data_IF_277312977456
#
_entry.id   IF_277312977456
#
_cell.length_a   1.000
_cell.length_b   1.000
_cell.length_c   1.000
_cell.angle_alpha   90.00
_cell.angle_beta   90.00
_cell.angle_gamma   90.00
#
_symmetry.space_group_name_H-M   'P 1'
#
loop_
_entity.id
_entity.type
_entity.pdbx_description
1 polymer ?
#
# COMPACT_ATOMS: atom_id res chain seq x y z
N UNK A 1 -21.68 -6.90 6.29
CA UNK A 1 -22.22 -7.66 7.29
C UNK A 1 -22.78 -6.67 8.28
N UNK A 2 -23.67 -6.68 9.15
CA UNK A 2 -23.66 -6.01 10.08
C UNK A 2 -23.02 -6.72 11.70
N UNK A 3 -22.43 -5.83 12.74
CA UNK A 3 -22.34 -6.13 14.11
C UNK A 3 -22.52 -7.78 14.36
N UNK A 4 -23.70 -8.19 14.33
CA UNK A 4 -24.71 -9.23 14.46
C UNK A 4 -24.44 -10.29 13.64
N UNK A 5 -24.67 -10.57 12.48
CA UNK A 5 -24.03 -11.27 11.67
C UNK A 5 -22.63 -12.29 11.83
N UNK A 6 -21.70 -10.92 12.61
CA UNK A 6 -20.15 -11.35 12.55
C UNK A 6 -20.10 -11.94 13.92
N UNK A 7 -21.32 -11.98 14.96
CA UNK A 7 -20.99 -12.71 16.16
C UNK A 7 -20.86 -14.41 15.81
N UNK A 8 -22.08 -14.59 15.08
CA UNK A 8 -22.14 -16.27 14.87
C UNK A 8 -21.31 -16.60 13.78
N UNK A 9 -20.10 -16.18 13.23
CA UNK A 9 -19.30 -17.00 12.13
C UNK A 9 -18.18 -16.33 12.96
N UNK A 10 -17.50 -16.06 14.25
CA UNK A 10 -16.31 -15.81 14.28
C UNK A 10 -15.71 -16.85 14.53
N UNK A 11 -14.18 -16.76 14.03
CA UNK A 11 -13.18 -17.69 13.73
C UNK A 11 -12.43 -17.93 14.93
N UNK A 12 -11.88 -18.90 15.71
CA UNK A 12 -11.32 -19.31 16.42
C UNK A 12 -10.18 -18.27 16.67
N UNK A 13 -9.34 -18.00 17.70
CA UNK A 13 -8.57 -17.47 17.98
C UNK A 13 -6.97 -17.99 18.27
N UNK A 14 -6.27 -17.68 17.21
CA UNK A 14 -4.91 -18.69 17.20
C UNK A 14 -3.49 -17.75 17.52
N UNK A 15 -2.92 -18.49 17.33
CA UNK A 15 -1.30 -17.57 17.80
C UNK A 15 -0.91 -17.52 16.45
N UNK A 16 -0.41 -16.09 15.89
CA UNK A 16 0.08 -15.61 15.27
C UNK A 16 1.60 -14.86 15.47
N UNK A 17 2.31 -15.63 15.05
CA UNK A 17 3.42 -15.38 14.65
C UNK A 17 4.11 -14.71 13.58
N UNK A 18 4.26 -13.15 13.88
CA UNK A 18 4.15 -12.02 12.40
C UNK A 18 5.49 -10.95 12.49
N UNK A 19 6.15 -10.83 11.33
CA UNK A 19 7.26 -10.28 11.24
C UNK A 19 6.69 -8.50 11.21
N UNK A 20 7.29 -7.94 11.99
CA UNK A 20 6.96 -6.77 12.66
C UNK A 20 7.95 -5.87 12.46
N UNK A 21 9.12 -6.12 11.38
CA UNK A 21 10.50 -5.48 11.48
C UNK A 21 9.81 -4.37 10.40
N UNK A 22 9.06 -4.58 9.55
CA UNK A 22 8.72 -3.52 8.60
C UNK A 22 7.77 -2.06 8.66
N UNK A 23 7.86 -2.47 10.32
CA UNK A 23 7.46 -0.90 11.39
C UNK A 23 8.41 -0.31 11.81
N UNK A 24 9.17 -0.95 12.61
CA UNK A 24 10.19 -0.46 12.75
C UNK A 24 11.55 0.29 12.27
N UNK A 25 10.80 0.40 10.50
CA UNK A 25 11.40 1.14 9.73
C UNK A 25 10.62 1.54 8.24
N UNK A 26 9.48 1.92 9.01
CA UNK A 26 8.78 2.13 7.38
C UNK A 26 9.34 2.72 6.55
N UNK A 27 10.04 3.55 6.26
CA UNK A 27 10.95 4.60 5.29
C UNK A 27 11.38 3.44 3.77
N UNK A 28 11.68 2.24 4.64
CA UNK A 28 12.04 1.52 3.62
C UNK A 28 11.31 0.80 3.32
N UNK A 29 9.78 0.31 3.89
CA UNK A 29 9.00 -0.67 3.11
C UNK A 29 7.38 -0.15 3.61
N UNK A 30 7.04 1.58 3.37
CA UNK A 30 6.42 1.46 3.91
C UNK A 30 4.84 1.29 3.26
N UNK A 31 4.38 0.62 2.05
CA UNK A 31 3.22 -0.08 2.12
C UNK A 31 3.53 -1.27 2.94
N UNK A 32 3.76 -1.75 2.93
CA UNK A 32 4.25 -3.01 4.38
C UNK A 32 3.50 -2.53 5.55
N UNK A 33 4.64 -1.26 6.24
CA UNK A 33 4.50 -0.87 7.33
C UNK A 33 3.03 -0.50 7.77
N UNK A 34 2.41 0.30 6.84
CA UNK A 34 0.88 1.16 6.52
C UNK A 34 0.27 -0.41 6.98
N UNK A 35 0.18 -1.33 6.29
CA UNK A 35 -0.70 -2.82 5.84
C UNK A 35 -0.52 -3.71 7.55
N UNK A 36 0.90 -3.38 7.77
CA UNK A 36 0.79 -4.16 9.38
C UNK A 36 0.24 -3.35 10.43
N UNK A 37 0.08 -1.83 10.28
CA UNK A 37 -0.42 -0.73 11.52
C UNK A 37 -2.13 -0.49 11.05
N UNK A 38 -2.61 -0.84 10.00
CA UNK A 38 -3.67 -1.03 9.94
C UNK A 38 -4.42 -2.08 10.45
N UNK A 39 -3.90 -3.21 10.36
CA UNK A 39 -4.07 -4.95 10.27
C UNK A 39 -4.27 -4.81 12.05
N UNK A 40 -2.78 -4.68 12.58
CA UNK A 40 -2.51 -4.50 13.57
C UNK A 40 -3.87 -3.83 14.74
N UNK A 41 -3.93 -2.58 14.16
CA UNK A 41 -4.53 -1.79 14.87
C UNK A 41 -6.21 -2.09 14.67
N UNK A 42 -6.52 -2.67 14.13
CA UNK A 42 -7.98 -3.61 13.77
C UNK A 42 -8.16 -4.80 14.45
N UNK A 43 -7.02 -5.63 14.76
CA UNK A 43 -6.45 -6.62 15.72
C UNK A 43 -6.45 -6.49 17.79
N UNK A 44 -6.29 -4.92 17.50
CA UNK A 44 -6.35 -4.37 18.44
C UNK A 44 -7.51 -4.06 19.19
N UNK A 45 -8.44 -3.60 18.19
CA UNK A 45 -9.54 -2.84 18.56
C UNK A 45 -10.73 -4.25 18.56
N UNK A 46 -10.58 -4.98 18.16
CA UNK A 46 -11.15 -6.58 18.17
C UNK A 46 -10.52 -7.58 18.54
N UNK A 47 -10.45 -7.71 19.48
CA UNK A 47 -9.66 -8.72 19.89
C UNK A 47 -10.38 -10.21 19.95
N UNK A 48 -10.02 -11.69 19.63
CA UNK A 48 -10.64 -12.63 19.71
C UNK A 48 -10.30 -13.43 21.07
N UNK A 49 -10.96 -14.43 21.49
CA UNK A 49 -10.44 -15.13 22.70
C UNK A 49 -9.87 -16.15 22.24
N UNK A 50 -8.84 -16.76 23.01
CA UNK A 50 -7.75 -17.36 22.40
C UNK A 50 -6.71 -16.67 21.31
N UNK A 51 -6.97 -15.37 20.70
CA UNK A 51 -6.13 -15.37 20.43
C UNK A 51 -4.71 -14.14 20.34
N UNK A 52 -3.47 -14.21 20.37
CA UNK A 52 -2.34 -14.51 20.60
C UNK A 52 -1.07 -13.60 19.56
N UNK A 53 -0.41 -12.92 20.06
CA UNK A 53 0.72 -12.79 18.93
C UNK A 53 2.23 -12.74 19.01
N UNK A 54 2.87 -13.28 18.32
CA UNK A 54 4.34 -13.25 18.57
C UNK A 54 5.18 -12.51 17.30
N UNK A 55 5.94 -11.07 18.20
CA UNK A 55 6.44 -10.29 16.98
C UNK A 55 8.18 -10.98 16.93
N UNK A 56 8.57 -10.69 15.75
CA UNK A 56 9.80 -10.67 15.41
C UNK A 56 10.15 -9.15 14.69
N UNK A 57 11.33 -8.75 15.74
CA UNK A 57 11.68 -7.44 15.82
C UNK A 57 13.49 -7.39 15.32
N UNK A 58 13.83 -6.42 14.82
CA UNK A 58 14.87 -5.97 15.09
C UNK A 58 15.54 -5.47 16.03
N UNK A 59 16.86 -6.17 16.37
CA UNK A 59 17.49 -5.87 18.02
C UNK A 59 17.84 -4.64 18.42
N UNK A 60 18.30 -3.44 17.04
CA UNK A 60 18.80 -2.07 17.34
C UNK A 60 17.93 -1.16 16.71
N UNK A 61 16.41 -1.39 16.69
CA UNK A 61 15.40 -0.50 16.72
C UNK A 61 14.41 -0.69 17.59
N UNK A 62 13.42 0.68 18.52
CA UNK A 62 12.71 0.65 18.93
C UNK A 62 11.35 -0.28 18.46
N UNK A 63 10.66 -1.06 19.53
CA UNK A 63 9.61 -1.85 19.67
C UNK A 63 8.20 -0.63 19.42
N UNK A 64 7.79 -0.92 17.80
CA UNK A 64 6.43 -0.39 17.74
C UNK A 64 5.00 -1.01 17.90
N UNK A 65 5.23 -2.17 18.26
CA UNK A 65 4.21 -3.48 18.92
C UNK A 65 3.38 -2.82 20.47
N UNK A 66 4.40 -2.16 20.92
CA UNK A 66 3.82 -1.39 22.44
C UNK A 66 2.58 -0.26 21.98
N UNK A 67 2.55 0.09 20.66
CA UNK A 67 1.59 1.25 20.65
C UNK A 67 0.29 0.59 20.39
N UNK A 68 0.02 -1.20 20.24
CA UNK A 68 -1.26 -1.73 20.21
C UNK A 68 -1.75 -2.18 21.53
N UNK A 69 -2.13 -1.54 22.47
CA UNK A 69 -2.53 -2.43 23.79
C UNK A 69 -3.09 -3.31 24.09
N UNK A 70 -3.79 -3.57 23.07
CA UNK A 70 -5.37 -4.18 23.02
C UNK A 70 -4.84 -5.98 22.25
N UNK A 71 -3.61 -6.01 22.20
CA UNK A 71 -3.29 -7.49 21.81
C UNK A 71 -2.25 -8.36 22.54
N UNK A 72 -2.85 -9.37 22.87
CA UNK A 72 -2.74 -10.45 23.51
C UNK A 72 -0.86 -10.58 23.20
N UNK A 73 0.07 -10.16 23.65
CA UNK A 73 1.91 -10.43 23.23
C UNK A 73 2.35 -11.03 23.71
N UNK A 74 2.00 -12.86 23.50
CA UNK A 74 2.91 -13.88 24.05
C UNK A 74 4.32 -14.04 23.71
N UNK A 75 5.08 -13.05 22.98
CA UNK A 75 6.63 -13.12 23.27
C UNK A 75 7.14 -12.17 21.58
N UNK A 76 8.37 -11.79 21.94
CA UNK A 76 8.80 -10.71 21.27
C UNK A 76 10.59 -11.28 21.10
N UNK A 77 10.53 -11.56 19.77
CA UNK A 77 11.94 -12.20 19.35
C UNK A 77 13.03 -11.21 18.60
N UNK A 78 13.92 -10.71 19.05
CA UNK A 78 14.76 -9.66 18.68
C UNK A 78 15.73 -10.50 17.80
N UNK A 79 15.78 -9.91 16.35
CA UNK A 79 16.91 -10.44 15.37
C UNK A 79 17.36 -9.67 14.79
N UNK A 80 18.93 -10.08 14.51
CA UNK A 80 20.03 -8.99 13.82
C UNK A 80 19.55 -8.50 12.87
N UNK A 81 20.06 -7.38 12.84
CA UNK A 81 19.85 -5.78 11.75
C UNK A 81 20.25 -6.51 10.41
N UNK A 82 19.64 -7.79 10.05
CA UNK A 82 19.80 -7.66 8.59
C UNK A 82 19.10 -6.77 7.39
N UNK A 83 18.58 -5.84 7.66
CA UNK A 83 18.88 -5.01 7.23
C UNK A 83 20.24 -4.06 6.40
N UNK A 84 21.08 -4.05 7.34
CA UNK A 84 22.53 -3.70 6.75
C UNK A 84 23.08 -4.70 5.51
N UNK A 85 22.70 -6.02 5.59
CA UNK A 85 22.80 -6.62 4.24
C UNK A 85 22.30 -6.40 3.29
N UNK A 86 21.28 -5.49 3.07
CA UNK A 86 20.95 -4.87 1.31
C UNK A 86 20.18 -6.23 1.02
N UNK A 87 20.37 -6.40 -0.21
CA UNK A 87 19.83 -7.68 -1.02
C UNK A 87 20.30 -9.08 -0.33
N UNK A 88 21.63 -8.90 0.59
CA UNK A 88 21.71 -10.48 1.05
C UNK A 88 20.48 -10.83 2.01
N UNK A 89 20.08 -10.28 3.06
CA UNK A 89 19.22 -10.04 3.66
C UNK A 89 18.39 -10.90 2.96
N UNK A 90 17.51 -11.11 1.87
CA UNK A 90 16.81 -11.77 1.32
C UNK A 90 17.37 -13.23 1.05
N UNK A 91 18.31 -13.41 1.50
CA UNK A 91 19.21 -15.10 1.08
C UNK A 91 18.93 -15.35 2.47
N UNK A 92 19.37 -14.68 3.80
CA UNK A 92 19.98 -14.70 5.00
C UNK A 92 18.49 -14.75 6.13
N UNK A 93 17.68 -14.44 5.94
CA UNK A 93 16.47 -14.12 6.56
C UNK A 93 15.25 -14.99 6.80
N UNK A 94 15.41 -15.96 5.60
CA UNK A 94 14.77 -17.31 5.57
C UNK A 94 15.41 -18.29 6.50
N UNK A 95 16.41 -18.56 6.56
CA UNK A 95 17.27 -18.90 8.11
C UNK A 95 17.28 -18.79 9.52
N UNK A 96 17.09 -17.37 9.05
CA UNK A 96 17.18 -16.46 11.09
C UNK A 96 16.09 -17.02 11.11
N UNK A 97 14.42 -16.35 10.45
CA UNK A 97 13.10 -16.97 10.44
C UNK A 97 12.76 -18.05 10.68
N UNK A 98 13.44 -19.22 10.52
CA UNK A 98 13.11 -20.58 10.38
C UNK A 98 13.10 -21.19 11.97
N UNK A 99 13.68 -20.58 12.98
CA UNK A 99 13.94 -20.76 14.61
C UNK A 99 13.05 -20.09 15.30
N UNK A 100 12.31 -18.55 14.98
CA UNK A 100 11.12 -18.40 15.36
C UNK A 100 9.94 -19.48 14.81
N UNK A 101 9.56 -19.52 13.63
CA UNK A 101 8.34 -20.66 13.24
C UNK A 101 8.30 -21.98 14.21
N UNK A 102 9.27 -22.61 14.36
CA UNK A 102 9.69 -23.75 15.05
C UNK A 102 9.07 -23.31 16.24
N UNK A 103 9.74 -22.76 17.20
CA UNK A 103 9.75 -22.42 18.75
C UNK A 103 8.08 -21.91 18.83
N UNK A 104 7.42 -21.09 18.28
CA UNK A 104 6.65 -20.97 18.08
C UNK A 104 5.36 -21.99 18.11
N UNK A 105 5.09 -22.71 17.44
CA UNK A 105 4.49 -24.35 17.29
C UNK A 105 4.91 -24.91 18.42
N UNK A 106 5.55 -25.12 19.22
CA UNK A 106 6.27 -25.81 20.43
C UNK A 106 5.67 -24.60 21.75
N UNK A 107 5.41 -23.54 21.26
CA UNK A 107 4.48 -22.77 22.94
C UNK A 107 3.25 -23.33 22.72
N UNK A 108 2.59 -23.09 20.98
CA UNK A 108 1.31 -23.20 21.37
C UNK A 108 0.73 -24.11 21.83
N UNK A 109 1.25 -25.48 21.84
CA UNK A 109 0.97 -26.96 22.60
C UNK A 109 0.41 -26.47 24.32
N UNK A 110 0.99 -25.21 24.26
CA UNK A 110 0.96 -24.92 25.70
C UNK A 110 -0.28 -24.05 26.27
N UNK A 111 -0.64 -23.29 25.17
CA UNK A 111 -1.65 -22.21 25.60
C UNK A 111 -2.94 -22.31 25.44
N UNK A 112 -3.18 -23.54 24.76
CA UNK A 112 -4.63 -23.77 24.58
C UNK A 112 -5.36 -22.92 23.32
N UNK A 113 -4.38 -22.13 22.55
CA UNK A 113 -4.93 -21.94 21.33
C UNK A 113 -5.24 -23.19 20.23
N UNK A 114 -6.51 -23.02 19.74
CA UNK A 114 -7.00 -24.03 18.80
C UNK A 114 -5.99 -23.70 17.54
N UNK A 115 -4.45 -23.42 16.90
CA UNK A 115 -3.58 -23.51 16.54
C UNK A 115 -2.94 -22.36 16.19
N UNK A 116 -1.93 -22.14 15.30
CA UNK A 116 -0.46 -21.09 15.06
C UNK A 116 -0.86 -21.06 13.21
N UNK A 117 -0.17 -19.94 13.07
CA UNK A 117 0.06 -19.63 11.75
C UNK A 117 0.99 -18.60 11.78
N UNK A 118 2.07 -18.77 10.68
CA UNK A 118 3.36 -17.75 10.44
C UNK A 118 2.71 -16.49 9.48
N UNK A 119 2.54 -15.17 9.65
CA UNK A 119 1.80 -14.44 8.84
C UNK A 119 3.22 -13.74 8.08
N UNK A 120 4.37 -13.89 7.00
CA UNK A 120 4.83 -13.09 6.69
C UNK A 120 4.08 -12.31 5.65
N UNK A 121 5.13 -10.44 5.73
CA UNK A 121 4.05 -9.72 4.98
C UNK A 121 5.12 -8.68 4.24
N UNK A 122 6.60 -8.60 5.05
CA UNK A 122 7.47 -8.52 3.77
C UNK A 122 8.63 -9.77 3.75
N UNK A 123 9.62 -8.86 2.77
CA UNK A 123 10.52 -10.18 2.83
C UNK A 123 10.55 -11.46 2.21
N UNK A 124 11.46 -12.46 2.72
CA UNK A 124 10.96 -14.01 2.68
C UNK A 124 10.46 -15.03 3.86
N UNK A 125 9.05 -15.89 3.32
CA UNK A 125 9.10 -16.46 4.68
C UNK A 125 10.16 -17.59 4.87
N UNK A 126 10.12 -18.08 6.57
CA UNK A 126 11.05 -18.48 6.71
C UNK A 126 10.46 -20.12 6.22
N UNK A 127 12.37 -20.66 6.14
CA UNK A 127 12.04 -22.17 5.39
C UNK A 127 12.21 -23.56 6.79
N UNK A 128 11.43 -24.40 5.82
CA UNK A 128 11.13 -25.61 6.79
C UNK A 128 9.88 -24.59 8.07
N UNK A 129 9.06 -24.58 7.94
CA UNK A 129 8.17 -24.09 9.32
C UNK A 129 7.61 -25.56 9.64
N UNK A 130 7.34 -25.63 10.94
CA UNK A 130 6.09 -26.48 11.52
C UNK A 130 4.63 -25.83 11.42
N UNK A 131 4.81 -24.82 11.27
CA UNK A 131 3.05 -23.76 11.18
C UNK A 131 2.83 -23.50 9.98
N UNK A 132 1.57 -23.33 9.75
CA UNK A 132 1.31 -23.25 8.11
C UNK A 132 1.85 -21.55 8.36
N UNK A 133 2.16 -20.85 6.62
CA UNK A 133 2.80 -19.90 6.24
C UNK A 133 1.87 -19.70 6.04
N UNK A 134 1.28 -18.31 6.40
CA UNK A 134 0.20 -16.85 5.95
C UNK A 134 0.99 -16.38 4.74
N UNK A 135 0.99 -15.57 4.01
CA UNK A 135 2.09 -14.75 2.92
C UNK A 135 0.96 -14.03 2.35
N UNK A 136 1.13 -12.54 3.32
CA UNK A 136 0.49 -11.15 2.05
C UNK A 136 1.69 -10.45 1.04
N UNK A 137 1.13 -10.18 -0.34
CA UNK A 137 1.96 -9.74 -1.35
C UNK A 137 0.98 -8.35 -1.37
N UNK A 138 1.77 -7.68 -1.42
CA UNK A 138 2.60 -5.96 -1.05
C UNK A 138 3.10 -5.33 -2.41
N UNK A 139 3.80 -6.53 -2.72
CA UNK A 139 4.94 -5.71 -3.97
C UNK A 139 5.24 -7.02 -4.34
N UNK A 140 4.96 -6.63 -5.87
CA UNK A 140 5.60 -7.45 -6.98
C UNK A 140 6.87 -6.99 -8.02
N UNK A 141 6.75 -6.03 -7.85
CA UNK A 141 7.87 -4.73 -8.66
C UNK A 141 9.48 -5.75 -8.87
N UNK A 142 9.91 -6.66 -7.83
CA UNK A 142 11.24 -7.36 -7.94
C UNK A 142 10.86 -8.51 -9.22
N UNK A 143 9.96 -8.68 -9.59
CA UNK A 143 9.50 -10.03 -10.63
C UNK A 143 8.83 -9.35 -11.75
N UNK A 144 8.09 -8.00 -12.07
CA UNK A 144 7.20 -7.51 -13.25
C UNK A 144 8.66 -6.49 -13.61
N UNK A 145 9.71 -6.10 -12.96
CA UNK A 145 10.85 -5.06 -13.00
C UNK A 145 12.41 -5.88 -12.91
N UNK A 146 11.94 -7.23 -13.27
CA UNK A 146 13.17 -7.88 -12.90
C UNK A 146 15.27 -7.14 -13.17
N UNK A 147 15.33 -6.21 -14.04
CA UNK A 147 16.21 -5.57 -14.77
C UNK A 147 17.00 -4.13 -13.79
N UNK A 148 15.91 -3.86 -13.21
CA UNK A 148 15.84 -2.81 -11.95
C UNK A 148 15.97 -3.53 -10.44
N UNK A 149 15.35 -5.05 -10.21
CA UNK A 149 15.49 -4.90 -8.74
C UNK A 149 16.26 -6.58 -8.70
N UNK A 150 16.53 -7.17 -9.66
CA UNK A 150 17.66 -8.31 -9.48
C UNK A 150 19.17 -8.22 -10.41
N UNK A 151 19.61 -7.05 -10.12
CA UNK A 151 20.83 -6.76 -10.95
C UNK A 151 22.50 -7.56 -10.15
N UNK A 152 22.42 -8.04 -8.95
CA UNK A 152 23.48 -8.76 -8.41
C UNK A 152 22.59 -10.15 -8.64
N UNK A 153 24.05 -11.14 -8.31
CA UNK A 153 23.57 -12.61 -8.54
C UNK A 153 23.17 -12.50 -6.87
N UNK A 154 23.11 -12.09 -5.93
CA UNK A 154 22.58 -12.39 -4.64
C UNK A 154 21.15 -11.73 -4.82
N UNK A 155 20.95 -10.81 -5.31
CA UNK A 155 19.50 -10.18 -5.21
C UNK A 155 18.16 -11.40 -6.65
N UNK A 156 18.84 -11.88 -7.37
CA UNK A 156 18.97 -13.02 -8.28
C UNK A 156 18.07 -14.20 -7.27
N UNK A 157 19.13 -14.36 -6.54
CA UNK A 157 19.03 -15.79 -5.99
C UNK A 157 18.13 -15.91 -4.90
N UNK A 158 17.76 -14.55 -4.02
CA UNK A 158 17.55 -14.57 -3.28
C UNK A 158 15.53 -14.39 -3.26
N UNK A 159 15.44 -13.50 -4.56
CA UNK A 159 14.37 -13.24 -5.59
C UNK A 159 13.25 -14.89 -5.60
N UNK A 160 14.64 -15.55 -6.38
CA UNK A 160 14.37 -17.02 -6.82
C UNK A 160 13.84 -17.80 -5.34
N UNK A 161 14.61 -18.06 -4.51
CA UNK A 161 14.44 -18.15 -2.83
C UNK A 161 13.05 -17.99 -2.22
N UNK A 162 12.49 -16.67 -2.64
CA UNK A 162 11.61 -15.91 -1.78
C UNK A 162 10.14 -16.51 -2.92
N UNK A 163 10.39 -16.45 -4.12
CA UNK A 163 9.21 -17.11 -5.51
C UNK A 163 8.94 -18.49 -5.11
N UNK A 164 10.17 -19.34 -4.28
CA UNK A 164 9.58 -20.68 -4.07
C UNK A 164 9.02 -20.34 -2.58
N UNK A 165 9.85 -19.53 -1.47
CA UNK A 165 8.74 -20.09 -0.50
C UNK A 165 7.36 -19.38 -0.51
N UNK A 166 6.61 -18.51 -1.31
CA UNK A 166 6.00 -18.15 -1.21
C UNK A 166 4.80 -19.21 -2.00
N UNK A 167 5.46 -19.63 -3.08
CA UNK A 167 4.88 -20.84 -3.78
C UNK A 167 3.99 -22.14 -3.18
N UNK A 168 4.70 -22.18 -2.18
CA UNK A 168 5.21 -23.18 -0.86
C UNK A 168 4.04 -22.76 0.48
N UNK A 169 3.91 -21.38 0.45
CA UNK A 169 3.21 -21.15 1.17
C UNK A 169 1.72 -22.12 1.85
N UNK A 170 0.72 -22.27 2.66
CA UNK A 170 -0.39 -22.76 3.02
C UNK A 170 -1.51 -21.83 2.40
N UNK A 171 -1.48 -20.52 2.32
CA UNK A 171 -2.11 -19.71 1.99
C UNK A 171 -1.69 -18.34 0.97
N UNK A 172 -1.59 -17.83 0.05
CA UNK A 172 -1.12 -16.12 -0.28
C UNK A 172 -2.13 -15.19 -0.53
N UNK A 173 -2.27 -14.12 0.28
CA UNK A 173 -3.10 -12.99 0.63
C UNK A 173 -2.85 -12.00 -0.35
N UNK A 174 -3.71 -11.73 -1.55
CA UNK A 174 -3.84 -10.59 -2.87
C UNK A 174 -4.90 -9.74 -2.19
N UNK A 175 -4.41 -8.44 -2.72
CA UNK A 175 -5.25 -6.75 -2.61
C UNK A 175 -6.27 -7.13 -3.65
N UNK A 176 -6.00 -7.87 -4.91
CA UNK A 176 -7.42 -8.10 -5.91
C UNK A 176 -7.20 -8.82 -6.49
N UNK A 177 -7.97 -9.52 -7.73
CA UNK A 177 -8.25 -10.01 -8.25
C UNK A 177 -7.01 -10.38 -9.41
N UNK A 178 -6.80 -8.95 -9.94
CA UNK A 178 -5.91 -8.83 -11.01
C UNK A 178 -4.49 -9.05 -10.11
N UNK A 179 -4.18 -8.94 -9.19
CA UNK A 179 -2.87 -9.38 -8.46
C UNK A 179 -2.68 -10.71 -8.37
N UNK A 180 -4.26 -11.44 -8.32
CA UNK A 180 -4.18 -12.86 -8.10
C UNK A 180 -3.73 -13.04 -9.40
N UNK A 181 -3.99 -13.10 -10.61
CA UNK A 181 -3.18 -13.29 -11.83
C UNK A 181 -1.88 -13.18 -12.21
N UNK A 182 -1.65 -11.97 -11.53
CA UNK A 182 -0.15 -11.81 -11.50
C UNK A 182 1.01 -12.93 -10.57
N UNK A 183 0.27 -13.05 -9.32
CA UNK A 183 0.77 -13.91 -8.76
C UNK A 183 1.03 -15.43 -8.69
N UNK A 184 0.29 -15.52 -9.45
CA UNK A 184 -0.37 -17.19 -10.59
C UNK A 184 1.25 -17.07 -11.66
N UNK A 185 1.14 -15.76 -12.44
CA UNK A 185 1.91 -16.10 -13.54
C UNK A 185 3.38 -16.03 -13.18
N UNK A 186 3.40 -14.53 -12.31
CA UNK A 186 5.01 -14.45 -12.18
C UNK A 186 5.88 -15.51 -10.83
N UNK A 187 4.88 -15.86 -10.26
CA UNK A 187 5.18 -16.67 -8.96
C UNK A 187 4.94 -18.07 -8.99
N UNK A 188 3.85 -18.43 -10.06
CA UNK A 188 3.76 -19.74 -10.00
C UNK A 188 2.99 -20.17 -9.02
N UNK A 189 2.28 -19.49 -8.18
CA UNK A 189 1.23 -19.94 -6.80
C UNK A 189 -0.01 -20.71 -7.51
N UNK A 190 -0.16 -21.28 -6.94
CA UNK A 190 -1.77 -22.55 -7.22
C UNK A 190 -2.94 -21.62 -6.85
N UNK A 191 -3.95 -21.63 -7.95
CA UNK A 191 -5.28 -20.97 -7.31
C UNK A 191 -5.91 -21.09 -6.08
N UNK A 192 -5.91 -22.16 -5.88
CA UNK A 192 -6.05 -23.35 -4.09
C UNK A 192 -5.38 -22.32 -3.18
N UNK A 193 -4.44 -22.02 -3.41
CA UNK A 193 -3.72 -21.38 -2.11
C UNK A 193 -3.79 -19.56 -1.98
N UNK A 194 -3.94 -19.13 -3.27
CA UNK A 194 -4.45 -17.08 -3.47
C UNK A 194 -6.30 -17.50 -3.00
N UNK A 195 -6.29 -16.40 -2.10
CA UNK A 195 -7.07 -15.63 -1.27
C UNK A 195 -6.95 -13.95 -1.57
N UNK A 196 -8.07 -13.81 -2.35
CA UNK A 196 -8.08 -12.23 -2.35
C UNK A 196 -8.69 -11.57 -1.11
N UNK A 197 -7.93 -10.77 -0.55
CA UNK A 197 -8.46 -10.00 0.74
C UNK A 197 -8.13 -8.42 0.43
N UNK A 198 -9.21 -7.77 -0.06
CA UNK A 198 -9.02 -6.38 -0.87
C UNK A 198 -8.90 -5.59 0.61
N UNK A 199 -7.25 -4.79 0.07
CA UNK A 199 -7.27 -3.82 1.41
C UNK A 199 -8.44 -2.77 1.44
N UNK A 200 -7.91 -1.52 2.56
CA UNK A 200 -8.63 -0.58 2.96
C UNK A 200 -7.71 0.72 2.90
N UNK A 201 -8.79 2.15 2.46
CA UNK A 201 -7.68 3.46 2.83
C UNK A 201 -7.42 3.68 3.79
N UNK A 202 -6.44 4.41 4.58
CA UNK A 202 -6.62 5.43 5.75
C UNK A 202 -7.35 5.52 6.83
N UNK A 203 -7.61 5.39 7.63
CA UNK A 203 -9.01 5.91 7.70
C UNK A 203 -9.33 7.70 7.94
N UNK A 204 -8.40 8.40 7.68
CA UNK A 204 -8.30 10.03 7.93
C UNK A 204 -8.68 9.97 6.26
N UNK A 205 -8.82 9.80 5.29
CA UNK A 205 -9.10 9.67 4.01
C UNK A 205 -10.76 9.49 4.12
N UNK A 206 -11.24 8.58 4.68
CA UNK A 206 -12.33 8.17 4.71
C UNK A 206 -13.57 8.73 5.77
N UNK A 207 -12.96 9.36 6.56
CA UNK A 207 -13.44 10.33 7.74
C UNK A 207 -14.17 11.50 6.91
N UNK A 208 -15.69 12.07 6.68
CA UNK A 208 -16.14 12.99 6.54
C UNK A 208 -15.85 14.16 7.34
N UNK A 209 -14.85 15.16 6.37
CA UNK A 209 -14.45 16.35 7.31
C UNK A 209 -16.15 17.14 7.29
N UNK A 210 -16.85 18.05 8.54
CA UNK A 210 -17.47 18.69 8.65
C UNK A 210 -17.08 20.37 7.72
N UNK A 211 -17.59 21.12 7.08
CA UNK A 211 -17.41 22.24 6.70
C UNK A 211 -16.96 23.13 7.89
N UNK A 212 -16.42 23.98 7.38
CA UNK A 212 -16.09 25.12 8.49
C UNK A 212 -15.60 25.09 9.84
N UNK A 213 -14.77 23.83 10.06
CA UNK A 213 -13.82 23.86 11.26
C UNK A 213 -12.56 23.99 10.77
N UNK A 214 -11.36 23.87 12.10
CA UNK A 214 -9.76 23.89 12.43
C UNK A 214 -9.26 23.19 11.32
N UNK A 215 -10.20 22.07 10.79
CA UNK A 215 -9.85 21.39 9.77
C UNK A 215 -9.16 22.03 8.44
N UNK A 216 -10.52 22.98 7.70
CA UNK A 216 -10.71 24.08 6.39
C UNK A 216 -9.35 25.33 7.01
N UNK A 217 -9.12 25.66 8.37
CA UNK A 217 -8.25 26.67 8.52
C UNK A 217 -6.77 26.30 8.25
N UNK A 218 -6.40 24.83 8.86
CA UNK A 218 -5.30 24.35 8.60
C UNK A 218 -4.96 24.24 7.12
N UNK A 219 -5.79 23.53 6.20
CA UNK A 219 -5.87 23.33 4.79
C UNK A 219 -5.69 24.73 4.28
N UNK A 220 -6.00 25.80 4.58
CA UNK A 220 -5.94 27.05 3.76
C UNK A 220 -4.43 27.41 4.06
N UNK A 221 -3.73 27.47 5.30
CA UNK A 221 -2.63 27.80 5.50
C UNK A 221 -1.53 26.46 4.73
N UNK A 222 -2.28 25.41 4.76
CA UNK A 222 -0.96 24.95 4.06
C UNK A 222 -0.85 24.93 2.53
N UNK A 223 -2.38 25.58 1.95
CA UNK A 223 -2.40 25.71 0.97
C UNK A 223 -1.59 27.16 0.22
N UNK A 224 -1.44 27.96 1.20
CA UNK A 224 -0.95 29.53 1.30
C UNK A 224 0.33 28.77 1.08
N UNK A 225 0.63 28.30 2.37
CA UNK A 225 2.63 28.47 2.61
C UNK A 225 2.98 27.76 1.37
N UNK A 226 2.28 26.42 0.92
CA UNK A 226 2.83 25.82 -0.65
C UNK A 226 2.80 26.22 -1.76
N UNK A 227 1.66 27.97 -1.78
CA UNK A 227 1.20 28.27 -3.25
C UNK A 227 0.88 27.74 -3.99
N UNK A 228 -0.14 26.92 -3.75
CA UNK A 228 -1.16 25.58 -3.99
C UNK A 228 -1.85 26.76 -5.18
N UNK A 229 -2.58 26.83 -6.35
CA UNK A 229 -3.22 27.23 -7.24
C UNK A 229 -4.74 26.88 -6.85
N UNK A 230 -5.74 27.42 -6.93
CA UNK A 230 -7.41 26.94 -6.42
C UNK A 230 -7.53 25.53 -7.00
N UNK A 231 -6.71 25.19 -8.68
CA UNK A 231 -7.14 23.65 -8.75
C UNK A 231 -5.16 23.15 -8.91
N UNK A 232 -5.34 21.95 -8.55
CA UNK A 232 -3.87 20.80 -8.49
C UNK A 232 -4.20 19.81 -8.86
N UNK A 233 -3.19 19.19 -8.77
CA UNK A 233 -3.22 17.53 -8.92
C UNK A 233 -2.22 17.36 -8.14
N UNK A 234 -2.62 16.00 -7.28
CA UNK A 234 -1.60 15.30 -6.26
C UNK A 234 -0.55 14.02 -6.89
N UNK A 235 0.20 13.74 -6.42
CA UNK A 235 1.54 13.02 -6.01
C UNK A 235 1.69 12.33 -4.64
N UNK A 236 1.47 11.52 -4.38
CA UNK A 236 2.14 11.05 -3.16
C UNK A 236 2.33 9.35 -3.16
N UNK A 237 3.59 8.89 -2.81
CA UNK A 237 4.49 7.92 -3.17
C UNK A 237 5.59 7.78 -3.47
N UNK A 238 6.21 6.70 -3.74
CA UNK A 238 7.80 6.50 -3.74
C UNK A 238 8.33 7.34 -4.87
N UNK A 239 9.69 7.45 -4.73
CA UNK A 239 10.34 8.01 -6.09
C UNK A 239 11.45 6.85 -6.64
N UNK A 240 10.70 6.06 -6.26
CA UNK A 240 12.04 4.76 -7.11
C UNK A 240 11.50 4.45 -8.07
N UNK A 241 12.08 3.44 -9.03
CA UNK A 241 11.77 3.17 -10.23
C UNK A 241 10.38 2.85 -11.01
N UNK A 242 9.52 1.88 -9.48
CA UNK A 242 8.36 1.49 -9.63
C UNK A 242 7.38 2.19 -10.07
N UNK A 243 7.45 3.59 -9.87
CA UNK A 243 6.22 4.69 -9.66
C UNK A 243 6.86 5.40 -10.93
N UNK A 244 7.93 5.66 -11.42
CA UNK A 244 7.60 5.87 -12.88
C UNK A 244 7.61 7.40 -12.98
N UNK A 245 7.71 8.46 -12.14
CA UNK A 245 7.82 10.29 -12.09
C UNK A 245 7.78 10.32 -13.21
N UNK A 246 9.00 9.85 -14.06
CA UNK A 246 9.71 10.08 -15.03
C UNK A 246 8.83 10.37 -16.23
N UNK A 247 8.08 9.05 -16.60
CA UNK A 247 6.83 9.75 -17.28
C UNK A 247 5.56 10.17 -17.40
N UNK A 248 5.53 11.11 -15.90
CA UNK A 248 4.59 11.90 -15.53
C UNK A 248 5.06 13.21 -15.72
N UNK A 249 6.80 13.47 -15.47
CA UNK A 249 7.21 15.07 -15.92
C UNK A 249 6.93 15.23 -17.75
N UNK A 250 7.42 13.75 -18.33
CA UNK A 250 7.27 14.21 -19.44
C UNK A 250 5.90 14.05 -19.97
N UNK A 251 4.67 13.68 -19.57
CA UNK A 251 3.37 13.92 -19.72
C UNK A 251 3.39 15.72 -19.33
N UNK A 252 3.69 16.32 -18.74
CA UNK A 252 3.63 17.87 -17.86
C UNK A 252 4.28 18.67 -19.15
N UNK A 253 5.07 18.11 -19.58
CA UNK A 253 5.98 19.02 -20.42
C UNK A 253 5.82 18.67 -21.93
N UNK A 254 5.14 17.27 -22.55
CA UNK A 254 4.11 17.00 -23.60
C UNK A 254 3.00 18.70 -23.34
N UNK A 255 2.11 18.59 -22.45
CA UNK A 255 1.11 19.55 -22.03
C UNK A 255 1.58 20.99 -22.33
N UNK A 256 2.47 21.62 -21.33
CA UNK A 256 3.73 22.76 -22.01
C UNK A 256 3.30 23.66 -23.14
N UNK A 257 3.77 22.28 -24.26
CA UNK A 257 3.64 22.74 -25.56
C UNK A 257 2.73 23.02 -26.32
N UNK A 258 1.49 22.88 -25.68
CA UNK A 258 -0.35 22.51 -26.05
C UNK A 258 -0.50 24.13 -25.71
N UNK A 259 -1.56 24.51 -26.76
CA UNK A 259 -2.32 25.57 -26.19
C UNK A 259 -3.42 25.08 -25.04
N UNK A 260 -3.30 25.83 -24.31
CA UNK A 260 -4.48 26.05 -23.39
C UNK A 260 -6.02 25.80 -23.59
N UNK A 261 -6.24 24.60 -22.73
CA UNK A 261 -7.61 24.58 -23.48
C UNK A 261 -8.88 25.33 -23.18
N UNK A 262 -10.06 25.32 -24.09
CA UNK A 262 -10.50 26.51 -24.29
C UNK A 262 -11.80 26.03 -23.38
N UNK A 263 -12.60 26.48 -22.16
CA UNK A 263 -13.03 26.73 -21.76
C UNK A 263 -12.45 26.32 -20.02
N UNK A 264 -10.99 26.67 -19.91
CA UNK A 264 -10.20 26.26 -18.62
C UNK A 264 -10.36 27.41 -17.97
N UNK A 265 -11.03 27.59 -16.45
CA UNK A 265 -11.48 28.70 -15.88
C UNK A 265 -9.64 29.50 -15.98
N UNK A 266 -9.74 30.98 -15.71
CA UNK A 266 -8.70 32.29 -15.94
C UNK A 266 -7.65 31.34 -14.86
N UNK A 267 -8.37 31.42 -13.77
CA UNK A 267 -7.00 30.99 -12.74
C UNK A 267 -6.71 29.62 -12.51
N UNK A 268 -7.05 29.37 -13.85
CA UNK A 268 -6.45 27.59 -13.38
C UNK A 268 -5.35 27.57 -14.07
N UNK A 269 -4.17 27.19 -13.81
CA UNK A 269 -2.99 27.10 -14.31
C UNK A 269 -3.05 25.77 -15.39
N UNK A 270 -1.62 26.31 -16.42
CA UNK A 270 -1.88 25.73 -17.80
C UNK A 270 0.06 25.47 -17.95
N UNK A 271 0.45 24.68 -18.01
CA UNK A 271 -0.13 23.20 -17.83
C UNK A 271 -0.89 22.89 -16.34
N UNK A 272 -1.25 21.52 -15.94
CA UNK A 272 -1.55 21.32 -14.64
C UNK A 272 -0.49 21.00 -13.49
N UNK A 273 -0.30 22.17 -12.30
CA UNK A 273 0.34 21.61 -11.27
C UNK A 273 -0.17 20.66 -10.54
N UNK A 274 1.36 20.11 -10.31
CA UNK A 274 1.56 18.50 -9.38
C UNK A 274 2.10 18.74 -7.94
N UNK A 275 1.21 18.85 -6.89
CA UNK A 275 1.74 18.56 -5.71
C UNK A 275 2.22 17.74 -5.44
N UNK A 276 3.28 17.63 -5.14
CA UNK A 276 4.51 16.33 -5.10
C UNK A 276 4.81 16.33 -3.69
N UNK A 277 4.30 15.17 -2.85
CA UNK A 277 4.48 15.02 -1.55
C UNK A 277 5.39 14.01 -1.09
N UNK A 278 6.23 14.21 0.00
CA UNK A 278 6.92 13.45 0.47
C UNK A 278 8.53 13.00 0.17
N UNK A 279 8.94 14.03 -1.31
CA UNK A 279 10.09 13.94 -1.89
C UNK A 279 11.32 13.92 -0.82
N UNK A 280 12.01 13.68 -0.75
CA UNK A 280 13.10 13.65 0.30
C UNK A 280 14.52 14.85 -0.52
N UNK A 281 15.28 15.56 -0.55
CA UNK A 281 16.34 16.39 -0.64
C UNK A 281 16.47 16.41 -2.07
N UNK A 282 17.27 14.75 -1.88
CA UNK A 282 17.79 14.34 -3.03
C UNK A 282 16.70 14.15 -3.91
N UNK A 283 15.78 13.26 -3.69
CA UNK A 283 14.58 13.34 -4.96
C UNK A 283 13.95 14.53 -5.75
N UNK A 284 13.50 15.42 -4.44
CA UNK A 284 13.56 16.89 -5.33
C UNK A 284 14.51 17.55 -5.93
N UNK A 285 15.71 17.36 -5.72
CA UNK A 285 16.93 18.07 -6.50
C UNK A 285 16.74 17.32 -7.75
N UNK A 286 16.65 16.10 -7.74
CA UNK A 286 16.86 15.27 -8.91
C UNK A 286 15.58 15.09 -9.91
N UNK A 287 14.11 15.61 -9.11
CA UNK A 287 12.64 15.35 -10.64
C UNK A 287 12.94 16.91 -10.45
N UNK A 288 13.39 18.39 -9.89
CA UNK A 288 13.62 19.65 -10.43
C UNK A 288 14.27 19.93 -11.46
N UNK A 289 15.50 19.08 -11.73
CA UNK A 289 16.59 18.75 -13.21
C UNK A 289 15.85 18.06 -13.84
N UNK A 290 15.17 17.23 -13.33
CA UNK A 290 14.73 16.43 -15.02
C UNK A 290 13.87 17.43 -15.28
N UNK A 291 12.41 17.95 -14.81
CA UNK A 291 11.48 18.78 -15.02
C UNK A 291 12.15 19.82 -16.03
N UNK A 292 13.24 20.78 -15.13
CA UNK A 292 13.85 21.79 -16.27
C UNK A 292 14.04 21.59 -17.32
N UNK A 293 15.39 20.13 -17.31
CA UNK A 293 15.17 19.98 -18.75
C UNK A 293 14.34 19.79 -20.17
N UNK A 294 12.95 19.62 -19.20
CA UNK A 294 11.68 19.19 -20.33
C UNK A 294 11.06 20.30 -20.35
N UNK A 295 11.70 21.35 -19.83
CA UNK A 295 10.86 22.56 -20.03
C UNK A 295 9.84 22.94 -18.86
N UNK A 296 9.65 21.82 -17.83
CA UNK A 296 7.83 22.10 -17.13
C UNK A 296 8.20 22.32 -15.74
N UNK A 297 9.26 22.67 -15.52
CA UNK A 297 10.06 23.29 -14.26
C UNK A 297 9.00 23.77 -13.07
N UNK A 298 8.23 24.67 -13.99
CA UNK A 298 6.89 25.26 -13.04
C UNK A 298 5.61 24.75 -12.73
N UNK A 299 5.85 23.57 -13.21
CA UNK A 299 4.41 22.66 -12.86
C UNK A 299 4.39 21.95 -11.81
N UNK A 300 5.56 21.59 -11.07
CA UNK A 300 5.60 20.93 -10.04
C UNK A 300 5.78 22.24 -8.85
N UNK A 301 4.62 21.30 -7.63
CA UNK A 301 4.86 22.13 -6.32
C UNK A 301 5.57 21.33 -4.97
N UNK A 302 6.68 21.40 -4.34
CA UNK A 302 6.84 20.25 -3.59
C UNK A 302 6.19 20.73 -1.93
N UNK A 303 5.88 19.50 -1.14
CA UNK A 303 5.22 19.72 -0.20
C UNK A 303 6.38 18.00 0.98
N UNK A 304 6.94 18.68 1.99
CA UNK A 304 7.39 17.34 3.00
C UNK A 304 6.49 16.56 3.03
N UNK A 305 6.75 15.08 3.70
CA UNK A 305 5.80 14.05 4.32
C UNK A 305 5.36 14.33 4.98
N UNK A 306 3.76 13.91 4.95
CA UNK A 306 2.60 14.26 5.68
C UNK A 306 1.94 12.90 7.03
N UNK A 307 1.38 13.70 7.80
CA UNK A 307 0.95 12.51 8.33
C UNK A 307 -0.26 12.41 7.36
N UNK A 308 -1.21 11.12 7.68
CA UNK A 308 -2.20 11.45 7.02
C UNK A 308 -3.46 11.91 7.46
N UNK A 309 -3.62 12.50 8.53
CA UNK A 309 -4.55 13.76 9.18
C UNK A 309 -4.20 14.89 8.36
N UNK A 310 -3.22 15.20 7.84
CA UNK A 310 -2.99 16.93 6.98
C UNK A 310 -2.72 16.00 5.80
N UNK A 311 -2.70 15.30 5.21
CA UNK A 311 -2.97 14.68 3.62
C UNK A 311 -3.77 14.79 3.45
N UNK A 312 -4.59 14.19 3.80
CA UNK A 312 -6.24 13.76 3.85
C UNK A 312 -7.04 15.01 3.17
N UNK A 313 -6.99 16.16 3.69
CA UNK A 313 -7.81 17.59 3.42
C UNK A 313 -7.36 18.11 2.26
N UNK A 314 -5.84 18.01 1.88
CA UNK A 314 -5.63 18.20 0.89
C UNK A 314 -5.64 17.94 -0.33
N UNK A 315 -5.80 16.13 -0.13
CA UNK A 315 -6.83 15.66 -1.46
C UNK A 315 -7.84 15.55 -1.88
N UNK A 316 -8.62 15.62 -0.42
CA UNK A 316 -10.07 16.41 -0.79
C UNK A 316 -10.42 17.41 -1.99
N UNK A 317 -9.12 18.09 -1.73
CA UNK A 317 -9.31 19.53 -2.53
C UNK A 317 -8.77 19.41 -3.84
N UNK A 318 -7.95 18.33 -3.99
CA UNK A 318 -7.03 18.14 -5.55
C UNK A 318 -7.99 17.64 -6.30
N UNK A 319 -7.75 18.21 -7.75
CA UNK A 319 -8.46 17.66 -8.98
C UNK A 319 -8.86 16.23 -9.11
N UNK A 320 -7.60 15.40 -9.28
CA UNK A 320 -6.92 14.47 -9.54
C UNK A 320 -5.72 13.58 -8.45
N UNK A 321 -5.26 12.66 -8.11
CA UNK A 321 -4.18 11.83 -7.64
C UNK A 321 -4.00 11.11 -8.85
N UNK A 322 -2.26 11.17 -9.20
CA UNK A 322 -1.67 10.52 -10.06
C UNK A 322 -0.78 9.47 -9.95
N UNK A 323 -0.87 8.14 -10.12
CA UNK A 323 0.02 7.20 -10.34
C UNK A 323 0.57 6.76 -11.54
N UNK A 324 1.51 6.76 -12.07
CA UNK A 324 2.49 6.86 -13.71
C UNK A 324 2.91 5.10 -12.94
N UNK A 325 2.36 4.57 -12.29
CA UNK A 325 3.20 3.38 -11.76
C UNK A 325 3.61 2.21 -12.86
N UNK A 326 5.04 1.56 -12.73
CA UNK A 326 5.43 0.33 -13.43
C UNK A 326 4.95 -0.93 -12.86
N UNK A 327 4.76 -0.80 -10.90
CA UNK A 327 4.49 -2.20 -10.56
C UNK A 327 3.56 -1.44 -9.35
N UNK A 328 2.78 -1.76 -9.12
CA UNK A 328 1.76 -2.01 -7.67
C UNK A 328 0.53 -2.52 -7.55
N UNK A 329 1.11 -3.53 -6.53
CA UNK A 329 0.40 -4.32 -5.70
C UNK A 329 -0.58 -4.49 -5.04
N UNK A 330 -0.52 -3.57 -4.37
CA UNK A 330 -1.31 -2.92 -3.38
C UNK A 330 -2.29 -1.36 -3.40
N UNK A 331 -2.24 -0.92 -4.21
CA UNK A 331 -3.60 0.30 -4.89
C UNK A 331 -3.61 1.27 -3.44
N UNK A 332 -2.55 1.33 -2.51
CA UNK A 332 -2.86 2.11 -1.36
C UNK A 332 -2.87 2.86 -1.33
N UNK A 333 -2.38 4.36 -2.29
CA UNK A 333 -2.36 5.78 -2.70
C UNK A 333 -3.65 5.70 -3.40
N UNK A 334 -4.22 5.20 -4.26
CA UNK A 334 -5.38 5.18 -5.01
C UNK A 334 -6.76 4.21 -4.24
N UNK A 335 -6.53 4.02 -3.57
CA UNK A 335 -7.98 3.43 -2.09
C UNK A 335 -7.96 4.83 -1.25
N UNK A 336 -6.82 5.62 -1.19
CA UNK A 336 -6.54 6.82 0.18
C UNK A 336 -7.37 8.10 -0.99
N UNK A 337 -7.17 8.15 -2.33
CA UNK A 337 -7.99 9.09 -2.83
C UNK A 337 -9.39 8.69 -3.27
N UNK A 338 -9.67 7.88 -3.35
CA UNK A 338 -10.94 7.11 -3.79
C UNK A 338 -12.19 7.16 -2.31
N UNK A 339 -11.37 7.00 -0.97
CA UNK A 339 -11.81 7.39 -0.10
C UNK A 339 -12.05 8.71 0.12
N UNK A 340 -11.30 9.29 -0.25
CA UNK A 340 -11.07 11.00 -0.02
C UNK A 340 -12.55 11.85 -1.40
N UNK A 341 -12.99 10.45 -2.09
CA UNK A 341 -13.89 11.25 -3.14
C UNK A 341 -13.59 11.79 -4.38
N UNK A 342 -12.05 11.36 -4.20
CA UNK A 342 -11.08 12.21 -5.18
C UNK A 342 -11.04 10.77 -6.50
N UNK A 343 -10.92 11.49 -8.24
CA UNK A 343 -10.92 10.67 -9.07
C UNK A 343 -9.29 10.19 -9.10
N UNK A 344 -8.85 9.26 -9.46
CA UNK A 344 -7.32 9.14 -10.13
C UNK A 344 -7.19 8.53 -11.51
N UNK A 345 -5.74 8.97 -11.85
CA UNK A 345 -5.23 9.01 -12.97
C UNK A 345 -3.89 8.28 -12.92
N UNK A 346 -4.18 7.08 -13.44
CA UNK A 346 -3.36 5.60 -13.35
C UNK A 346 -2.86 4.94 -14.47
N UNK A 347 -1.34 4.00 -14.59
CA UNK A 347 -1.37 3.26 -15.55
C UNK A 347 -2.36 1.93 -15.09
N UNK A 348 -2.99 1.14 -15.91
CA UNK A 348 -3.04 -0.31 -15.53
C UNK A 348 -2.42 -1.21 -15.04
N UNK A 349 -1.70 -1.27 -13.83
CA UNK A 349 -0.63 -2.25 -13.55
C UNK A 349 -1.43 -2.56 -12.17
N UNK A 350 -1.10 -3.89 -11.82
CA UNK A 350 -1.18 -4.63 -10.71
C UNK A 350 -2.23 -4.51 -10.56
N UNK A 351 -2.58 -3.84 -9.00
CA UNK A 351 -4.19 -3.50 -8.62
C UNK A 351 -4.92 -2.42 -8.69
N UNK A 352 -4.26 -1.33 -9.68
CA UNK A 352 -4.89 -0.49 -9.73
C UNK A 352 -6.28 -0.64 -10.40
N UNK A 353 -6.42 -1.27 -11.77
CA UNK A 353 -7.48 -1.83 -12.26
C UNK A 353 -8.75 -1.73 -11.80
N UNK A 354 -8.27 -2.83 -10.58
CA UNK A 354 -9.17 -3.17 -9.96
C UNK A 354 -9.99 -2.19 -8.67
N UNK A 355 -9.03 -1.12 -8.26
CA UNK A 355 -8.89 0.00 -7.70
C UNK A 355 -9.88 1.07 -7.94
N UNK A 356 -8.97 1.42 -8.92
CA UNK A 356 -9.32 2.81 -9.76
C UNK A 356 -11.24 2.48 -10.35
N UNK A 357 -11.28 0.89 -10.72
CA UNK A 357 -12.27 0.69 -12.01
C UNK A 357 -12.92 2.48 -12.42
N UNK A 358 -14.06 2.10 -12.18
CA UNK A 358 -15.09 3.76 -13.30
C UNK A 358 -14.95 5.14 -12.53
N UNK A 359 -13.72 4.68 -11.34
CA UNK A 359 -13.35 6.25 -11.15
C UNK A 359 -11.94 6.90 -11.21
N UNK A 360 -11.53 6.50 -12.02
CA UNK A 360 -10.45 7.21 -13.04
C UNK A 360 -10.40 6.98 -14.38
N UNK A 361 -9.02 7.21 -15.01
CA UNK A 361 -8.62 7.73 -16.01
C UNK A 361 -7.38 6.30 -15.66
N UNK A 362 -7.51 5.06 -16.37
CA UNK A 362 -6.60 4.21 -16.60
C UNK A 362 -5.53 4.43 -17.95
N UNK A 363 -4.18 4.42 -18.26
CA UNK A 363 -3.21 4.87 -19.22
C UNK A 363 -2.64 3.53 -19.01
N UNK A 364 -2.16 3.21 -20.22
CA UNK A 364 -0.48 2.10 -21.12
C UNK A 364 0.55 3.23 -19.70
N UNK A 365 1.53 1.56 -19.04
CA UNK A 365 2.66 2.10 -18.16
C UNK A 365 3.37 2.87 -19.53
N UNK A 366 4.22 3.83 -19.39
CA UNK A 366 5.46 4.22 -20.00
C UNK A 366 5.17 5.04 -21.11
N UNK A 367 3.95 5.21 -21.26
CA UNK A 367 3.19 6.36 -22.08
C UNK A 367 2.72 7.56 -21.67
N UNK A 368 4.26 8.73 -22.14
CA UNK A 368 3.41 10.14 -21.50
C UNK A 368 2.33 10.53 -22.15
N UNK A 369 2.64 10.08 -23.59
CA UNK A 369 1.24 10.99 -24.32
C UNK A 369 -0.15 10.31 -24.04
N UNK A 370 -0.32 9.20 -23.29
CA UNK A 370 -1.61 8.95 -23.34
C UNK A 370 -1.62 8.94 -21.96
N UNK A 371 -0.59 9.81 -21.13
CA UNK A 371 -0.80 10.22 -19.59
C UNK A 371 -1.15 11.69 -19.43
N UNK A 372 -0.55 12.47 -20.48
CA UNK A 372 -0.73 13.89 -20.65
C UNK A 372 -2.06 13.99 -21.16
N UNK A 373 -2.81 12.71 -22.57
CA UNK A 373 -4.55 13.74 -22.59
C UNK A 373 -5.21 13.29 -21.42
N UNK A 374 -4.82 11.79 -20.70
CA UNK A 374 -5.53 11.80 -19.15
C UNK A 374 -5.57 12.90 -18.47
N UNK A 375 -4.58 13.32 -17.98
CA UNK A 375 -4.44 14.97 -17.02
C UNK A 375 -4.86 15.72 -17.98
N UNK A 376 -4.73 15.94 -19.14
CA UNK A 376 -5.48 17.05 -19.82
C UNK A 376 -7.05 17.24 -19.67
N UNK A 377 -7.82 15.55 -19.83
CA UNK A 377 -9.05 15.54 -19.87
C UNK A 377 -9.93 15.54 -18.30
N UNK A 378 -8.80 14.84 -17.39
CA UNK A 378 -9.32 15.36 -15.92
C UNK A 378 -9.23 16.76 -15.66
N UNK A 379 -8.20 16.98 -16.16
CA UNK A 379 -8.37 18.55 -15.24
C UNK A 379 -8.86 19.89 -16.23
N UNK A 380 -9.15 19.75 -17.49
CA UNK A 380 -10.39 20.49 -17.99
C UNK A 380 -11.41 20.74 -18.81
N UNK A 381 -11.80 18.89 -18.56
CA UNK A 381 -13.16 18.55 -18.70
C UNK A 381 -13.80 18.26 -17.39
N UNK A 382 -14.57 19.29 -16.94
CA UNK A 382 -15.15 19.37 -15.70
C UNK A 382 -16.56 18.26 -15.71
N UNK A 383 -17.31 18.31 -17.10
CA UNK A 383 -17.80 16.86 -16.84
C UNK A 383 -17.35 15.42 -16.91
N UNK A 384 -16.56 15.07 -17.67
CA UNK A 384 -15.51 14.32 -17.22
C UNK A 384 -15.62 13.47 -15.91
N UNK A 385 -14.56 15.00 -15.09
CA UNK A 385 -14.34 15.22 -13.60
C UNK A 385 -15.42 14.82 -12.76
N UNK A 386 -16.71 15.62 -13.21
CA UNK A 386 -17.73 15.10 -12.24
C UNK A 386 -18.22 13.63 -12.06
N UNK A 387 -18.24 13.01 -13.15
CA UNK A 387 -18.71 11.83 -13.60
C UNK A 387 -17.72 10.67 -12.71
N UNK A 388 -16.21 11.30 -12.71
CA UNK A 388 -15.04 10.47 -11.69
C UNK A 388 -15.48 10.61 -10.68
N UNK A 389 -16.01 11.74 -10.24
CA UNK A 389 -16.04 12.03 -8.81
C UNK A 389 -17.19 11.47 -8.14
N UNK A 390 -18.30 11.46 -9.36
CA UNK A 390 -19.65 10.93 -8.61
C UNK A 390 -19.03 9.31 -8.10
N UNK A 391 -18.52 8.69 -9.18
CA UNK A 391 -18.12 7.43 -9.27
C UNK A 391 -17.41 7.14 -8.30
N UNK A 392 -16.25 7.52 -7.47
CA UNK A 392 -15.67 7.81 -6.64
C UNK A 392 -16.37 7.69 -5.37
N UNK A 393 -17.56 8.77 -4.96
CA UNK A 393 -18.56 8.68 -4.42
C UNK A 393 -19.07 7.92 -3.55
N UNK A 394 -19.58 6.79 -5.06
CA UNK A 394 -20.63 5.90 -4.75
C UNK A 394 -19.68 5.04 -4.66
N UNK A 395 -18.83 4.55 -4.61
CA UNK A 395 -18.03 3.78 -4.60
C UNK A 395 -18.00 3.71 -2.82
N UNK A 396 -17.97 4.38 -1.84
CA UNK A 396 -17.84 4.76 -0.76
C UNK A 396 -19.36 5.05 0.37
N UNK A 397 -20.28 5.18 -0.71
CA UNK A 397 -21.48 5.38 -0.32
C UNK A 397 -22.13 4.33 0.48
N UNK A 398 -22.29 3.13 0.08
CA UNK A 398 -23.21 1.71 0.80
C UNK A 398 -22.33 1.16 2.26
N UNK A 399 -20.87 1.33 1.86
CA UNK A 399 -20.03 1.14 3.00
C UNK A 399 -19.31 0.72 2.65
N UNK A 400 -17.38 1.96 2.57
CA UNK A 400 -16.77 2.01 2.58
C UNK A 400 -15.70 1.07 3.23
N UNK A 401 -15.01 -0.36 3.31
CA UNK A 401 -14.55 -1.00 3.43
C UNK A 401 -13.07 -0.75 4.41
N UNK A 402 -13.15 -1.15 6.01
CA UNK A 402 -12.70 -0.79 6.66
C UNK A 402 -11.19 -1.57 6.70
N UNK A 403 -10.08 -1.18 7.69
CA UNK A 403 -9.09 -2.44 8.50
C UNK A 403 -9.72 -3.36 9.22
N UNK A 404 -11.26 -3.13 10.26
CA UNK A 404 -11.70 -4.19 10.69
C UNK A 404 -12.31 -5.18 9.75
N UNK A 405 -12.35 -4.97 8.74
CA UNK A 405 -12.97 -5.91 7.38
C UNK A 405 -11.47 -6.41 6.79
N UNK A 406 -10.29 -6.05 6.61
CA UNK A 406 -9.61 -6.97 6.65
C UNK A 406 -9.01 -7.44 7.31
N UNK A 407 -8.76 -7.22 8.97
CA UNK A 407 -8.86 -8.31 9.45
C UNK A 407 -9.31 -9.39 9.95
N UNK A 408 -10.67 -9.53 9.33
CA UNK A 408 -11.73 -10.18 9.88
C UNK A 408 -11.21 -11.46 8.92
N UNK A 409 -11.16 -10.89 7.35
CA UNK A 409 -10.85 -11.85 6.22
C UNK A 409 -9.84 -12.10 6.01
N UNK A 410 -9.01 -11.73 6.79
CA UNK A 410 -7.30 -12.07 7.12
C UNK A 410 -7.37 -13.53 8.53
N UNK A 411 -8.38 -12.95 9.06
CA UNK A 411 -8.58 -14.43 10.64
C UNK A 411 -9.18 -15.47 9.86
N UNK A 412 -10.35 -15.09 8.96
CA UNK A 412 -10.86 -16.53 8.51
C UNK A 412 -9.51 -17.17 7.30
N UNK A 413 -8.73 -16.28 6.47
CA UNK A 413 -7.82 -17.77 6.44
C UNK A 413 -6.90 -17.83 7.39
N UNK A 414 -6.39 -17.29 8.68
CA UNK A 414 -5.91 -18.18 9.12
C UNK A 414 -6.55 -19.08 9.94
N UNK A 415 -8.08 -19.36 10.42
CA UNK A 415 -8.99 -20.41 10.74
C UNK A 415 -8.67 -21.25 9.90
N UNK A 416 -8.75 -21.42 8.52
CA UNK A 416 -8.78 -22.60 7.48
C UNK A 416 -7.35 -23.28 7.07
N UNK A 417 -6.41 -22.31 7.42
CA UNK A 417 -5.16 -22.98 7.48
C UNK A 417 -4.37 -23.81 8.54
N UNK A 418 -4.70 -23.25 10.07
CA UNK A 418 -4.04 -22.74 11.36
C UNK A 418 -4.46 -23.84 12.09
N UNK A 419 -5.72 -24.16 11.79
CA UNK A 419 -6.78 -25.17 12.92
C UNK A 419 -5.62 -26.51 13.03
N UNK A 420 -5.72 -27.36 14.09
CA UNK A 420 -5.62 -28.32 14.31
C UNK A 420 -6.93 -28.82 13.83
N UNK A 421 -7.00 -30.28 12.91
CA UNK A 421 -7.87 -31.16 12.41
C UNK A 421 -7.81 -32.07 14.11
N UNK A 422 -8.62 -32.43 14.89
CA UNK A 422 -9.02 -32.28 15.97
C UNK A 422 -8.71 -31.85 17.73
N UNK A 423 -8.92 -30.45 17.30
CA UNK A 423 -9.17 -29.66 18.49
C UNK A 423 -10.91 -29.81 18.85
#
# INVERSE_FOLDING_TARGET
MTATARSADRPPGLRVVLDARPIQDPARAPATARYLDGLLGAFAAEPLPGESFAFLLQSDLGDPTLAFAGLDVVGRRLLPPTRLLRSGALVVDPFLLRGAAVGAAWRSDRSGAAGAVYHAVAGAPPILSRIPIVVTLLDLAPWELPETFQRTRASRFGQRLRARLVRDAAAVLVGSEAVAVLARRLLRVRRSRIRVVPLAAQPAFATAVPPGGAVDAAVAEDRDRLGLPERFLVYFGRFDARHDVATLLRALAALEGRARPRGLPARAAWPPRVLIVGASPADRAALARAANRLGGGDALVYAPAMAPERLAPLVRESRAVVMPALSDAAGLAALDALAAGVPVVATGVGALPDVVGTAGILVEPRDPARLAEALRTAWADDRVHGRLVDAARARNAERPRSWSDVAWDTRRVYAEVGVREGA
#
